data_IF_121122214030
#
_entry.id   IF_121122214030
#
_cell.length_a   1.000
_cell.length_b   1.000
_cell.length_c   1.000
_cell.angle_alpha   90.00
_cell.angle_beta   90.00
_cell.angle_gamma   90.00
#
_symmetry.space_group_name_H-M   'P 1'
#
loop_
_entity.id
_entity.type
_entity.pdbx_description
1 polymer ?
#
# COMPACT_ATOMS: atom_id res chain seq x y z
N UNK A 1 14.47 8.31 1.02
CA UNK A 1 13.21 8.07 -0.05
C UNK A 1 11.72 8.18 0.45
N UNK A 2 11.69 8.58 1.68
CA UNK A 2 10.15 9.37 1.89
C UNK A 2 10.28 10.40 1.47
N UNK A 3 11.07 11.35 0.70
CA UNK A 3 11.21 12.46 -0.12
C UNK A 3 10.11 12.02 -1.44
N UNK A 4 10.53 10.84 -2.12
CA UNK A 4 10.00 10.20 -3.50
C UNK A 4 8.91 9.97 -3.23
N UNK A 5 8.71 9.11 -1.80
CA UNK A 5 7.21 8.73 -1.13
C UNK A 5 6.33 9.70 -1.29
N UNK A 6 6.55 10.95 -1.13
CA UNK A 6 5.72 12.22 -0.65
C UNK A 6 5.18 12.89 -1.97
N UNK A 7 5.39 12.74 -3.37
CA UNK A 7 5.34 13.17 -4.09
C UNK A 7 5.05 12.08 -5.37
N UNK A 8 4.61 11.02 -4.54
CA UNK A 8 4.71 9.61 -5.71
C UNK A 8 2.49 9.85 -6.06
N UNK A 9 2.81 9.87 -7.59
CA UNK A 9 1.63 9.54 -7.73
C UNK A 9 0.96 8.45 -8.22
N UNK A 10 -0.24 7.84 -8.42
CA UNK A 10 -1.01 6.61 -8.60
C UNK A 10 0.27 6.10 -9.79
N UNK A 11 0.11 6.60 -10.82
CA UNK A 11 1.01 6.32 -12.33
C UNK A 11 2.36 5.48 -12.07
N UNK A 12 3.10 6.57 -11.01
CA UNK A 12 4.64 6.40 -10.63
C UNK A 12 4.42 5.30 -9.75
N UNK A 13 3.44 4.71 -9.34
CA UNK A 13 3.52 4.13 -7.88
C UNK A 13 4.90 2.81 -8.21
N UNK A 14 5.99 2.95 -7.30
CA UNK A 14 7.10 1.97 -7.27
C UNK A 14 7.10 1.34 -5.94
N UNK A 15 6.67 0.31 -5.85
CA UNK A 15 7.24 -0.81 -4.52
C UNK A 15 8.39 -0.25 -3.77
N UNK A 16 9.68 -0.64 -4.67
CA UNK A 16 11.08 -0.31 -4.11
C UNK A 16 11.02 0.72 -3.19
N UNK A 17 10.71 1.85 -4.10
CA UNK A 17 10.75 2.89 -3.06
C UNK A 17 9.82 3.05 -1.72
N UNK A 18 8.58 2.29 -1.95
CA UNK A 18 7.71 2.16 -0.07
C UNK A 18 8.44 1.07 0.46
N UNK A 19 9.01 0.10 -0.02
CA UNK A 19 10.37 -0.49 0.60
C UNK A 19 11.25 -0.38 1.10
N UNK A 20 11.68 0.92 0.49
CA UNK A 20 12.88 1.48 1.38
C UNK A 20 12.93 2.14 2.17
N UNK A 21 11.84 3.19 2.11
CA UNK A 21 10.96 3.76 3.19
C UNK A 21 10.40 3.47 4.46
N UNK A 22 9.78 2.25 4.01
CA UNK A 22 9.55 1.33 5.25
C UNK A 22 11.09 1.26 5.91
N UNK A 23 11.69 0.29 5.83
CA UNK A 23 12.78 -0.16 5.82
C UNK A 23 13.72 0.99 6.51
N UNK A 24 13.93 2.20 6.04
CA UNK A 24 14.31 3.32 7.22
C UNK A 24 13.41 3.68 8.22
N UNK A 25 12.47 3.98 7.57
CA UNK A 25 11.34 4.03 8.93
C UNK A 25 11.35 3.40 10.40
N UNK A 26 11.60 2.24 9.69
CA UNK A 26 10.64 1.11 10.82
C UNK A 26 11.66 0.97 12.48
N UNK A 27 13.33 0.96 12.18
CA UNK A 27 13.63 1.24 13.20
C UNK A 27 13.91 2.55 14.20
N UNK A 28 13.11 3.51 13.70
CA UNK A 28 12.65 4.84 14.46
C UNK A 28 11.93 4.50 15.49
N UNK A 29 11.26 2.99 15.56
CA UNK A 29 9.84 3.61 16.02
C UNK A 29 8.46 4.50 15.96
N UNK A 30 7.48 3.73 16.22
CA UNK A 30 6.32 4.60 16.17
C UNK A 30 5.87 5.87 15.41
N UNK A 31 6.51 6.48 17.05
CA UNK A 31 6.37 8.44 17.20
C UNK A 31 7.29 9.10 15.95
N UNK A 32 8.58 7.99 16.00
CA UNK A 32 9.46 8.84 14.99
C UNK A 32 9.28 9.05 13.55
N UNK A 33 8.60 7.65 12.88
CA UNK A 33 8.51 7.08 12.28
C UNK A 33 7.31 8.24 11.90
N UNK A 34 5.56 8.37 11.94
CA UNK A 34 5.09 8.94 12.42
C UNK A 34 5.54 10.49 12.30
N UNK A 35 6.33 10.92 12.91
CA UNK A 35 6.83 12.53 12.58
C UNK A 35 7.40 12.97 11.59
N UNK A 36 8.53 12.21 10.97
CA UNK A 36 9.25 12.35 9.63
C UNK A 36 7.99 12.23 8.75
N UNK A 37 6.65 11.09 9.02
CA UNK A 37 6.32 11.32 7.69
C UNK A 37 4.84 12.48 7.73
N UNK A 38 4.97 13.15 8.96
CA UNK A 38 4.04 14.23 8.68
C UNK A 38 4.57 15.36 8.44
N UNK A 39 6.13 15.25 8.70
CA UNK A 39 6.76 16.73 8.15
C UNK A 39 7.52 16.43 6.65
N UNK A 40 6.77 15.32 5.60
CA UNK A 40 7.46 14.67 4.23
C UNK A 40 6.47 16.24 3.43
N UNK A 41 5.30 16.84 3.86
CA UNK A 41 4.45 17.51 3.03
C UNK A 41 3.82 16.61 1.90
N UNK A 42 2.48 16.25 1.94
CA UNK A 42 2.17 15.00 0.87
C UNK A 42 1.74 16.44 -0.26
N UNK A 43 2.36 15.43 -1.43
CA UNK A 43 2.03 16.52 -2.72
C UNK A 43 1.51 15.18 -3.91
N UNK A 44 1.41 13.84 -3.35
CA UNK A 44 1.30 13.08 -4.02
C UNK A 44 0.49 12.12 -2.83
N UNK A 45 0.12 10.66 -3.84
CA UNK A 45 -0.90 9.51 -2.78
C UNK A 45 0.42 8.38 -2.24
N UNK A 46 1.80 8.67 -2.49
CA UNK A 46 2.41 7.38 -1.82
C UNK A 46 2.50 7.24 0.21
N UNK A 47 2.19 8.63 0.50
CA UNK A 47 2.08 8.53 1.99
C UNK A 47 1.52 7.59 2.06
N UNK A 48 -0.08 7.86 1.48
CA UNK A 48 -1.14 6.53 2.33
C UNK A 48 -0.26 4.99 1.98
N UNK A 49 -0.10 5.07 1.07
CA UNK A 49 0.41 3.36 0.76
C UNK A 49 1.75 3.26 1.38
N UNK A 50 2.35 3.84 2.19
CA UNK A 50 3.72 3.75 3.05
C UNK A 50 2.85 3.91 4.59
N UNK A 51 1.65 4.27 4.61
CA UNK A 51 1.15 4.09 6.18
C UNK A 51 0.81 2.73 6.47
N UNK A 52 0.10 2.34 4.92
CA UNK A 52 -0.55 0.84 5.13
C UNK A 52 0.20 -0.64 5.00
N UNK A 53 1.64 -0.11 4.38
CA UNK A 53 2.52 -0.90 4.49
C UNK A 53 3.18 -0.89 5.53
N UNK A 54 3.54 0.22 6.49
CA UNK A 54 5.09 0.54 7.36
C UNK A 54 3.65 -0.58 8.79
N UNK A 55 2.50 -0.02 8.89
CA UNK A 55 1.69 -0.68 10.19
C UNK A 55 0.71 -1.56 9.80
N UNK A 56 0.66 -2.77 10.98
CA UNK A 56 -0.30 -3.38 11.17
C UNK A 56 -1.36 -2.75 12.04
N UNK A 57 -2.39 -3.31 12.45
CA UNK A 57 -3.58 -3.19 12.99
C UNK A 57 -3.94 -4.31 14.36
N UNK A 58 -4.18 -4.07 15.67
CA UNK A 58 -4.89 -4.98 16.11
C UNK A 58 -6.01 -5.82 15.52
N UNK A 59 -5.89 -7.34 16.19
CA UNK A 59 -6.74 -8.18 15.68
C UNK A 59 -8.40 -7.39 16.16
N UNK A 60 -9.09 -7.74 15.11
CA UNK A 60 -10.62 -6.79 15.17
C UNK A 60 -10.80 -5.44 14.53
N UNK A 61 -9.35 -4.94 13.62
CA UNK A 61 -9.51 -3.62 13.77
C UNK A 61 -9.21 -3.95 11.93
N UNK A 62 -10.03 -3.35 11.59
CA UNK A 62 -10.14 -2.50 9.95
C UNK A 62 -9.08 -1.45 9.56
N UNK A 63 -8.44 -1.20 8.64
CA UNK A 63 -7.89 -0.52 7.87
C UNK A 63 -9.13 0.94 7.80
N UNK A 64 -9.24 2.01 7.96
CA UNK A 64 -10.12 2.93 7.33
C UNK A 64 -9.49 2.89 6.01
N UNK A 65 -10.68 3.08 5.24
CA UNK A 65 -10.58 3.20 3.99
C UNK A 65 -9.95 4.32 3.17
N UNK A 66 -9.66 4.38 2.01
CA UNK A 66 -8.96 5.58 1.50
C UNK A 66 -9.86 6.26 0.72
N UNK A 67 -10.12 7.85 0.88
CA UNK A 67 -11.07 8.57 0.75
C UNK A 67 -10.52 9.55 -0.84
N UNK A 68 -10.35 8.99 -1.74
CA UNK A 68 -9.19 9.88 -2.75
C UNK A 68 -10.36 9.88 -4.15
N UNK A 69 -11.77 9.37 -4.05
CA UNK A 69 -12.43 8.97 -4.98
C UNK A 69 -12.73 7.78 -5.24
N UNK A 70 -13.84 7.20 -6.24
CA UNK A 70 -13.81 5.95 -7.00
C UNK A 70 -12.42 5.58 -6.75
N UNK A 71 -11.88 4.57 -6.62
CA UNK A 71 -11.17 3.72 -7.04
C UNK A 71 -11.81 2.76 -8.30
N UNK A 72 -10.52 2.59 -9.73
CA UNK A 72 -10.61 1.86 -10.91
C UNK A 72 -11.14 0.24 -10.77
N UNK A 73 -11.06 -0.18 -9.24
CA UNK A 73 -11.29 -1.76 -8.95
C UNK A 73 -11.63 -1.62 -7.71
N UNK A 74 -13.30 -1.57 -7.55
CA UNK A 74 -13.53 -1.59 -6.22
C UNK A 74 -13.24 -2.28 -4.90
N UNK A 75 -13.07 -2.12 -3.18
CA UNK A 75 -12.81 -2.80 -2.46
C UNK A 75 -13.25 -4.32 -2.79
N UNK A 76 -12.77 -5.26 -1.95
CA UNK A 76 -13.54 -6.56 -2.57
C UNK A 76 -14.62 -6.51 -1.70
N UNK A 77 -15.56 -7.19 -2.13
CA UNK A 77 -16.75 -7.11 -1.23
C UNK A 77 -16.37 -8.46 0.49
N UNK A 78 -15.14 -9.13 0.82
CA UNK A 78 -14.90 -9.39 2.27
C UNK A 78 -13.53 -8.65 2.11
N UNK A 79 -13.92 -7.35 2.83
CA UNK A 79 -12.72 -7.04 3.42
C UNK A 79 -11.16 -7.36 4.18
N UNK A 80 -11.62 -8.69 4.33
CA UNK A 80 -10.39 -9.56 5.38
C UNK A 80 -9.69 -10.26 3.95
N UNK A 81 -10.22 -10.47 2.57
CA UNK A 81 -8.92 -10.92 1.36
C UNK A 81 -7.79 -9.96 1.27
N UNK A 82 -8.53 -8.27 1.00
CA UNK A 82 -7.60 -7.89 1.06
C UNK A 82 -7.57 -6.21 2.24
N UNK A 83 -6.97 -7.12 3.29
CA UNK A 83 -7.37 -5.91 4.93
C UNK A 83 -6.48 -4.34 4.41
N UNK A 84 -5.37 -4.82 3.98
CA UNK A 84 -5.14 -3.51 3.27
C UNK A 84 -5.27 -2.67 1.88
N UNK A 85 -6.57 -2.93 1.61
CA UNK A 85 -7.09 -2.13 0.49
C UNK A 85 -6.75 -0.78 0.35
N UNK A 86 -6.06 0.05 -0.95
CA UNK A 86 -6.09 -0.91 -2.48
C UNK A 86 -4.30 -1.17 -1.88
N UNK A 87 -3.81 -1.77 -0.99
CA UNK A 87 -2.13 -2.36 -0.81
C UNK A 87 -2.74 -4.05 -0.53
N UNK A 88 -1.86 -4.52 -1.24
CA UNK A 88 -1.84 -6.18 -1.18
C UNK A 88 -0.31 -6.34 -0.99
N UNK A 89 0.23 -6.82 0.51
CA UNK A 89 1.77 -7.25 0.60
C UNK A 89 1.56 -8.95 -0.11
N UNK A 90 2.86 -8.83 -0.77
CA UNK A 90 2.99 -10.39 -1.46
C UNK A 90 4.48 -10.88 -0.86
N UNK A 91 4.86 -11.87 -0.21
CA UNK A 91 6.22 -11.93 0.76
C UNK A 91 6.82 -10.51 0.12
N UNK A 92 6.43 -9.37 1.41
CA UNK A 92 6.72 -8.59 1.24
C UNK A 92 7.48 -7.62 0.33
N UNK A 93 6.80 -7.41 -1.03
CA UNK A 93 6.31 -6.53 -1.45
C UNK A 93 4.55 -6.14 -1.69
N UNK A 94 4.89 -4.74 -1.59
CA UNK A 94 3.96 -3.95 -1.62
C UNK A 94 3.25 -4.02 -2.64
N UNK A 95 1.73 -4.35 -3.02
CA UNK A 95 1.27 -4.54 -4.32
C UNK A 95 0.33 -3.51 -4.56
N UNK A 96 0.19 -2.29 -5.32
CA UNK A 96 -1.21 -1.55 -5.61
C UNK A 96 -1.94 -2.44 -6.73
N UNK A 97 -3.02 -2.35 -6.09
CA UNK A 97 -3.74 -3.29 -7.09
C UNK A 97 -4.71 -2.39 -7.75
N UNK A 98 -4.81 -0.81 -7.61
CA UNK A 98 -5.71 -0.45 -8.33
C UNK A 98 -4.70 0.62 -9.52
N UNK A 99 -5.67 1.04 -10.66
CA UNK A 99 -4.85 1.58 -11.61
C UNK A 99 -4.76 3.08 -11.39
N UNK A 100 -5.84 3.74 -10.33
CA UNK A 100 -5.99 5.37 -10.02
C UNK A 100 -7.48 5.03 -9.42
N UNK A 101 -7.90 6.46 -9.06
CA UNK A 101 -9.18 7.09 -8.39
C UNK A 101 -9.76 7.94 -9.42
N UNK A 102 -11.03 7.51 -9.58
CA UNK A 102 -11.81 8.62 -10.45
C UNK A 102 -12.62 9.62 -9.19
N UNK A 103 -11.95 10.78 -9.70
CA UNK A 103 -12.66 11.80 -8.78
C UNK A 103 -13.36 12.12 -8.67
N UNK A 104 -14.12 11.67 -7.34
CA UNK A 104 -15.56 12.17 -6.66
C UNK A 104 -15.38 13.17 -5.43
N UNK A 105 -16.18 14.00 -4.84
CA UNK A 105 -16.00 14.65 -3.40
C UNK A 105 -14.58 15.36 -3.14
N UNK A 106 -14.17 15.75 -2.08
CA UNK A 106 -13.37 16.04 -2.04
C UNK A 106 -12.32 15.23 -1.11
N UNK A 107 -10.71 15.00 -1.92
CA UNK A 107 -9.60 14.01 -1.06
C UNK A 107 -9.22 13.76 0.12
N UNK A 108 -9.26 13.29 0.64
CA UNK A 108 -8.96 13.41 2.20
C UNK A 108 -7.22 13.63 2.08
N UNK A 109 -7.17 14.46 3.51
CA UNK A 109 -5.62 15.33 3.58
C UNK A 109 -5.35 13.21 4.60
N UNK A 110 -3.99 13.23 3.86
CA UNK A 110 -2.99 12.06 4.80
C UNK A 110 -2.89 12.21 5.97
N UNK A 111 -3.24 13.13 6.54
CA UNK A 111 -3.27 13.67 8.46
C UNK A 111 -4.21 13.30 9.01
N UNK A 112 -5.43 12.54 8.64
CA UNK A 112 -6.37 11.87 9.19
C UNK A 112 -5.56 9.97 9.29
N UNK A 113 -4.68 10.09 8.32
CA UNK A 113 -4.84 8.79 8.39
C UNK A 113 -3.53 8.65 9.24
N UNK A 114 -2.65 9.22 9.42
CA UNK A 114 -1.26 10.08 10.62
C UNK A 114 -2.22 9.61 11.98
N UNK A 115 -3.07 10.59 12.02
CA UNK A 115 -3.80 10.35 13.44
C UNK A 115 -4.23 9.19 13.50
N UNK A 116 -4.88 8.53 12.56
CA UNK A 116 -5.63 7.05 13.07
C UNK A 116 -3.98 6.26 13.37
N UNK A 117 -3.26 5.88 12.35
CA UNK A 117 -1.79 5.46 12.61
C UNK A 117 -1.43 5.57 14.10
N UNK A 118 -1.53 6.73 14.45
CA UNK A 118 -0.60 7.22 15.72
C UNK A 118 -1.62 6.64 16.85
N UNK A 119 -2.89 6.60 17.09
CA UNK A 119 -3.92 6.19 18.03
C UNK A 119 -3.94 4.54 17.67
N UNK A 120 -3.82 4.20 16.60
CA UNK A 120 -4.06 2.03 16.78
C UNK A 120 -3.23 1.35 16.07
N UNK A 121 -2.04 2.63 15.07
CA UNK A 121 -1.32 1.45 14.67
C UNK A 121 -0.26 0.71 15.45
N UNK A 122 0.12 -0.60 14.96
CA UNK A 122 1.22 -1.36 15.22
C UNK A 122 2.53 -1.27 14.21
N UNK A 123 3.37 -0.96 14.58
CA UNK A 123 4.46 -0.95 13.85
C UNK A 123 4.97 -2.77 13.00
N UNK A 124 5.37 -2.89 11.69
CA UNK A 124 5.33 -3.74 11.71
C UNK A 124 6.18 -4.64 12.15
N UNK A 125 6.52 -6.19 12.49
CA UNK A 125 7.35 -6.63 13.26
C UNK A 125 8.50 -7.25 12.70
N UNK A 126 8.73 -7.14 11.76
CA UNK A 126 10.24 -6.76 10.51
C UNK A 126 9.99 -6.40 9.44
N UNK A 127 11.31 -5.66 8.88
CA UNK A 127 11.18 -5.14 8.05
C UNK A 127 11.08 -6.02 6.11
N UNK A 128 10.79 -4.95 5.18
CA UNK A 128 10.18 -5.90 4.40
C UNK A 128 11.67 -6.42 3.56
N UNK A 129 11.60 -7.42 3.35
CA UNK A 129 12.76 -8.59 2.60
C UNK A 129 12.09 -9.07 1.22
N UNK A 130 11.68 -8.63 0.24
CA UNK A 130 11.22 -9.38 -0.66
C UNK A 130 11.96 -10.41 -1.42
N UNK A 131 11.17 -11.39 -1.58
CA UNK A 131 12.55 -12.86 -2.34
C UNK A 131 12.90 -12.23 -3.65
N UNK A 132 14.21 -13.26 -3.95
CA UNK A 132 14.89 -12.75 -4.97
C UNK A 132 14.25 -12.90 -6.44
N UNK A 133 13.36 -13.52 -6.64
CA UNK A 133 12.80 -14.13 -8.06
C UNK A 133 11.14 -13.88 -8.15
N UNK A 134 10.57 -13.32 -8.96
CA UNK A 134 9.52 -12.78 -9.63
C UNK A 134 8.15 -13.55 -9.76
N UNK A 135 8.47 -14.90 -10.20
CA UNK A 135 7.66 -15.79 -10.88
C UNK A 135 6.47 -16.03 -9.61
N UNK A 136 7.21 -16.14 -8.43
CA UNK A 136 6.21 -17.03 -7.25
C UNK A 136 5.25 -16.22 -6.85
N UNK A 137 5.66 -14.40 -7.28
CA UNK A 137 4.88 -13.26 -6.36
C UNK A 137 3.66 -13.33 -7.31
N UNK A 138 4.00 -13.34 -8.79
CA UNK A 138 2.59 -13.33 -9.60
C UNK A 138 1.44 -14.32 -9.69
N UNK A 139 1.96 -15.70 -9.65
CA UNK A 139 1.05 -16.72 -8.87
C UNK A 139 0.44 -16.58 -7.44
N UNK A 140 1.31 -16.33 -6.66
CA UNK A 140 0.65 -15.82 -5.06
C UNK A 140 -0.63 -14.91 -5.19
N UNK A 141 -0.10 -13.64 -6.08
CA UNK A 141 -1.24 -12.68 -6.51
C UNK A 141 -2.51 -13.12 -6.97
N UNK A 142 -2.09 -14.03 -7.84
CA UNK A 142 -3.51 -14.35 -8.36
C UNK A 142 -4.63 -15.54 -8.03
N UNK A 143 -3.34 -16.46 -6.77
CA UNK A 143 -4.32 -17.21 -5.82
C UNK A 143 -5.16 -16.03 -5.01
N UNK A 144 -4.50 -15.30 -3.99
CA UNK A 144 -5.02 -13.74 -3.73
C UNK A 144 -6.18 -13.60 -4.27
N UNK A 145 -5.94 -13.14 -5.62
CA UNK A 145 -6.86 -12.19 -5.95
C UNK A 145 -7.92 -12.87 -6.49
N UNK A 146 -8.01 -14.47 -6.59
CA UNK A 146 -8.91 -15.10 -7.13
C UNK A 146 -10.21 -15.42 -5.30
N UNK A 147 -9.45 -15.49 -4.56
CA UNK A 147 -10.08 -15.48 -3.32
C UNK A 147 -10.74 -14.06 -2.93
N UNK A 148 -10.28 -12.74 -3.67
CA UNK A 148 -10.72 -11.44 -3.11
C UNK A 148 -12.28 -11.30 -4.05
N UNK A 149 -11.91 -11.37 -5.12
CA UNK A 149 -12.57 -10.99 -6.75
C UNK A 149 -12.86 -12.27 -7.72
N UNK A 150 -12.69 -13.55 -7.23
CA UNK A 150 -13.22 -14.62 -8.21
C UNK A 150 -12.11 -14.04 -9.61
N UNK A 151 -12.88 -13.92 -10.57
CA UNK A 151 -12.11 -13.71 -11.91
C UNK A 151 -12.24 -12.31 -12.15
N UNK A 152 -13.47 -11.67 -11.62
CA UNK A 152 -13.17 -10.18 -11.98
C UNK A 152 -12.05 -9.25 -11.67
N UNK A 153 -11.76 -7.91 -12.84
CA UNK A 153 -10.99 -7.22 -13.06
C UNK A 153 -9.16 -8.28 -13.08
N UNK A 154 -9.31 -9.21 -12.88
CA UNK A 154 -8.07 -10.24 -12.72
C UNK A 154 -6.96 -9.86 -13.96
N UNK A 155 -7.55 -9.20 -15.40
CA UNK A 155 -6.49 -9.27 -16.57
C UNK A 155 -5.87 -7.42 -15.99
N UNK A 156 -6.89 -6.52 -15.72
CA UNK A 156 -6.50 -5.13 -15.22
C UNK A 156 -5.45 -5.46 -13.98
N UNK A 157 -5.88 -6.28 -12.92
CA UNK A 157 -5.44 -6.43 -12.00
C UNK A 157 -3.34 -6.48 -11.86
N UNK A 158 -3.76 -7.65 -13.07
CA UNK A 158 -2.80 -8.52 -13.29
C UNK A 158 -1.76 -7.68 -14.01
N UNK A 159 -2.36 -6.42 -15.28
CA UNK A 159 -1.41 -5.60 -15.51
C UNK A 159 -0.46 -4.25 -15.05
N UNK A 160 -1.23 -4.17 -13.83
CA UNK A 160 -1.08 -3.46 -12.86
C UNK A 160 0.28 -3.93 -12.37
N UNK A 161 0.16 -4.96 -11.64
CA UNK A 161 1.06 -5.77 -10.79
C UNK A 161 2.34 -6.53 -11.33
N UNK A 162 2.20 -6.55 -12.76
CA UNK A 162 3.22 -7.24 -13.57
C UNK A 162 4.38 -5.65 -13.85
N UNK A 163 3.99 -4.59 -13.94
CA UNK A 163 4.58 -3.39 -13.87
C UNK A 163 5.40 -3.38 -13.05
N UNK A 164 4.55 -3.65 -11.66
CA UNK A 164 4.96 -3.29 -10.44
C UNK A 164 6.65 -3.98 -10.11
N UNK A 165 6.05 -5.52 -10.39
CA UNK A 165 7.27 -6.81 -10.36
C UNK A 165 8.39 -6.56 -11.23
N UNK A 166 8.08 -6.10 -12.18
CA UNK A 166 9.24 -5.96 -13.16
C UNK A 166 10.35 -4.44 -12.59
N UNK A 167 9.91 -3.53 -11.98
CA UNK A 167 10.28 -2.55 -11.04
C UNK A 167 11.09 -3.29 -9.78
N UNK A 168 10.51 -3.83 -9.30
CA UNK A 168 11.22 -5.09 -8.28
C UNK A 168 12.74 -5.70 -8.45
N UNK A 169 12.51 -6.61 -9.74
CA UNK A 169 13.56 -7.34 -10.16
C UNK A 169 14.02 -7.11 -11.35
N UNK A 170 13.44 -5.98 -12.30
CA UNK A 170 14.41 -5.87 -13.48
C UNK A 170 15.57 -4.93 -13.26
#
# INVERSE_FOLDING_TARGET
MLAHVAVMEFEDYNPVDVIAAVNELLPLGKEQALAQIGAARPQGYGLFWLLRTLFDLPEGQAFPPVLLGQPSIPPPANPQAIPRFPILIVQDVPLLVVGGYFLGGFPEPVEAHIRYFQAHGLLRAAPLAPPGASDVLLAEFQERWALAYGSAYSAEAAAVVKGQLARVFG
#
